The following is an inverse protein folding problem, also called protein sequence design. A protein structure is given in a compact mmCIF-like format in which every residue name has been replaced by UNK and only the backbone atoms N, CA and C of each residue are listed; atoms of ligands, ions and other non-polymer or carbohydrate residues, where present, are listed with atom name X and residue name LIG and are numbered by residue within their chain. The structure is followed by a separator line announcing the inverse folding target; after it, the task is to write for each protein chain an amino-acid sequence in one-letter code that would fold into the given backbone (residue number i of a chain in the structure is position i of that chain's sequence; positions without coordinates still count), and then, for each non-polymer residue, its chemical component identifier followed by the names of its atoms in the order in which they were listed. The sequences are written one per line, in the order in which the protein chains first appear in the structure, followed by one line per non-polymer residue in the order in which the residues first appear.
data_IF_680736110564
#
_entry.id   IF_680736110564
#
_cell.length_a   1.000
_cell.length_b   1.000
_cell.length_c   1.000
_cell.angle_alpha   90.00
_cell.angle_beta   90.00
_cell.angle_gamma   90.00
#
_symmetry.space_group_name_H-M   'P 1'
#
loop_
_entity.id
_entity.type
_entity.pdbx_description
1 polymer ?
#
# COMPACT_ATOMS: atom_id res chain seq x y z
N UNK A 1 12.52 -10.51 -6.77
CA UNK A 1 11.44 -9.68 -6.67
C UNK A 1 12.27 -8.22 -6.69
N UNK A 2 12.27 -7.01 -7.06
CA UNK A 2 13.47 -5.72 -6.98
C UNK A 2 12.43 -4.65 -7.08
N UNK A 3 12.96 -4.10 -6.35
CA UNK A 3 12.67 -2.15 -5.95
C UNK A 3 12.59 -1.61 -7.68
N UNK A 4 11.84 -1.09 -8.15
CA UNK A 4 12.23 -0.35 -9.35
C UNK A 4 12.39 1.50 -9.23
N UNK A 5 11.53 1.92 -8.18
CA UNK A 5 11.26 3.25 -8.04
C UNK A 5 10.93 3.32 -6.60
N UNK A 6 11.67 4.29 -5.84
CA UNK A 6 11.15 5.30 -4.59
C UNK A 6 10.58 6.66 -5.19
N UNK A 7 9.60 6.69 -4.63
CA UNK A 7 8.58 8.30 -4.09
C UNK A 7 8.26 8.30 -3.04
N UNK A 8 8.45 9.59 -2.94
CA UNK A 8 8.26 10.71 -2.04
C UNK A 8 7.43 11.81 -2.05
N UNK A 9 6.69 12.07 -1.24
CA UNK A 9 6.16 13.36 -1.31
C UNK A 9 6.91 14.56 -0.32
N UNK A 10 7.10 15.96 -1.04
CA UNK A 10 6.78 16.84 -0.05
C UNK A 10 6.00 17.21 0.79
N UNK A 11 5.93 18.42 1.49
CA UNK A 11 4.26 18.98 1.99
C UNK A 11 3.95 19.25 0.46
N UNK A 12 2.28 19.20 0.69
CA UNK A 12 1.81 19.79 -1.03
C UNK A 12 0.37 19.89 -1.09
N UNK A 13 -0.02 20.45 -1.35
CA UNK A 13 -1.36 20.42 -1.41
C UNK A 13 -2.24 19.10 -3.09
N UNK A 14 -2.96 18.88 -2.71
CA UNK A 14 -3.82 18.84 -4.02
C UNK A 14 -5.08 19.42 -3.93
N UNK A 15 -5.11 19.99 -5.79
CA UNK A 15 -6.48 20.59 -6.01
C UNK A 15 -7.29 20.04 -7.18
N UNK A 16 -8.69 20.04 -6.71
CA UNK A 16 -9.59 19.56 -7.46
C UNK A 16 -11.20 20.25 -7.37
N UNK A 17 -11.42 20.50 -8.57
CA UNK A 17 -12.52 21.88 -8.10
C UNK A 17 -12.52 22.85 -7.56
N UNK A 18 -11.26 23.43 -7.48
CA UNK A 18 -11.12 24.83 -6.91
C UNK A 18 -10.89 24.29 -5.66
N UNK A 19 -11.20 23.37 -4.92
CA UNK A 19 -10.00 23.00 -3.54
C UNK A 19 -9.24 22.41 -3.18
N UNK A 20 -8.29 23.16 -2.64
CA UNK A 20 -6.94 22.66 -2.02
C UNK A 20 -7.37 21.83 -1.07
N UNK A 21 -6.68 20.46 -0.61
CA UNK A 21 -6.30 19.68 0.17
C UNK A 21 -4.54 19.05 0.73
N UNK A 22 -5.03 19.32 2.08
CA UNK A 22 -3.35 18.82 2.26
C UNK A 22 -2.89 17.69 2.23
N UNK A 23 -2.63 17.10 1.11
CA UNK A 23 -2.10 15.11 0.76
C UNK A 23 -0.43 15.08 0.52
N UNK A 24 -0.04 13.93 1.12
CA UNK A 24 1.18 13.55 0.60
C UNK A 24 0.91 12.45 -0.71
N UNK A 25 -0.42 12.50 -1.75
CA UNK A 25 -0.77 11.59 -2.23
C UNK A 25 -0.01 12.13 -3.87
N UNK A 26 0.93 13.07 -3.80
CA UNK A 26 1.65 13.56 -5.00
C UNK A 26 3.36 13.20 -4.72
N UNK A 27 3.69 11.89 -4.79
CA UNK A 27 4.75 11.48 -4.45
C UNK A 27 5.76 11.63 -5.96
N UNK A 28 6.46 12.29 -6.12
CA UNK A 28 7.65 12.08 -6.72
C UNK A 28 8.71 10.80 -6.75
N UNK A 29 9.27 10.71 -7.86
CA UNK A 29 10.32 9.57 -7.47
C UNK A 29 11.82 10.53 -7.20
N UNK A 30 12.49 9.21 -6.56
CA UNK A 30 13.78 10.17 -5.94
C UNK A 30 14.65 9.02 -6.32
N UNK A 31 15.84 9.34 -6.71
CA UNK A 31 16.93 8.80 -7.78
C UNK A 31 18.20 8.28 -6.48
N UNK A 32 18.27 8.64 -5.20
CA UNK A 32 19.40 8.33 -4.44
C UNK A 32 18.75 7.47 -3.27
N UNK A 33 19.57 6.75 -2.76
CA UNK A 33 19.28 6.41 -1.20
C UNK A 33 18.05 7.04 -0.67
N UNK A 34 17.14 6.41 0.29
CA UNK A 34 16.43 7.07 1.49
C UNK A 34 16.72 5.83 2.36
N UNK A 35 16.48 6.73 3.70
CA UNK A 35 16.41 6.38 5.29
C UNK A 35 15.18 5.42 5.37
N UNK A 36 14.72 4.49 6.19
CA UNK A 36 13.36 4.60 6.63
C UNK A 36 13.84 3.65 7.83
N UNK A 37 12.79 4.03 8.42
CA UNK A 37 11.98 4.41 10.20
C UNK A 37 11.37 3.56 10.41
N UNK A 38 10.74 2.79 11.11
CA UNK A 38 9.57 2.57 11.77
C UNK A 38 8.61 3.60 11.55
N UNK A 39 9.28 4.91 11.84
CA UNK A 39 7.70 5.64 11.40
C UNK A 39 7.74 5.99 10.08
N UNK A 40 8.22 5.67 8.82
CA UNK A 40 8.41 5.74 7.77
C UNK A 40 9.77 6.26 6.85
N UNK A 41 9.45 6.69 5.79
CA UNK A 41 10.74 7.04 5.04
C UNK A 41 11.20 8.13 5.44
N UNK A 42 12.21 8.92 5.76
CA UNK A 42 12.69 9.97 6.06
C UNK A 42 12.42 10.74 4.95
N UNK A 43 11.81 12.24 5.52
CA UNK A 43 11.41 13.13 3.88
C UNK A 43 10.19 12.83 3.18
N UNK A 44 9.39 11.67 3.67
CA UNK A 44 7.84 11.40 2.81
C UNK A 44 7.45 12.23 3.78
N UNK A 45 6.31 13.16 3.56
CA UNK A 45 5.32 13.77 4.07
C UNK A 45 3.99 13.05 4.30
N UNK A 46 3.54 12.33 5.48
CA UNK A 46 2.53 12.14 6.00
C UNK A 46 1.39 13.11 6.68
N UNK A 47 0.90 13.29 5.69
CA UNK A 47 -0.37 14.42 6.11
C UNK A 47 -1.92 14.02 7.17
N UNK A 48 -1.79 12.80 7.17
CA UNK A 48 -2.68 12.00 8.62
C UNK A 48 -2.16 10.73 8.60
N UNK A 49 -1.54 11.02 9.88
CA UNK A 49 -0.73 9.69 10.59
C UNK A 49 -1.61 8.90 10.69
N UNK A 50 -2.90 8.53 10.95
CA UNK A 50 -4.36 8.12 11.82
C UNK A 50 -4.50 7.43 10.35
N UNK A 51 -4.86 7.75 9.44
CA UNK A 51 -5.85 7.09 8.32
C UNK A 51 -4.66 6.10 7.17
N UNK A 52 -3.66 7.29 6.81
CA UNK A 52 -2.77 7.11 6.05
C UNK A 52 -1.22 7.18 6.30
N UNK A 53 -0.92 7.01 8.01
CA UNK A 53 0.48 6.75 8.01
C UNK A 53 0.93 5.60 9.66
N UNK A 54 1.76 5.78 10.26
CA UNK A 54 2.15 5.37 11.93
C UNK A 54 2.86 3.45 11.18
N UNK A 55 3.26 3.29 12.33
CA UNK A 55 4.07 2.16 12.23
C UNK A 55 3.55 0.90 11.32
N UNK A 56 2.00 0.74 11.50
CA UNK A 56 1.52 -0.17 10.45
C UNK A 56 1.46 0.14 8.78
N UNK A 57 1.75 1.18 8.82
CA UNK A 57 1.55 1.63 7.66
C UNK A 57 2.50 2.84 7.25
N UNK A 58 4.14 2.28 7.60
CA UNK A 58 5.27 3.01 7.62
C UNK A 58 5.64 3.73 5.51
N UNK A 59 5.40 1.99 5.27
CA UNK A 59 5.79 2.33 3.37
C UNK A 59 4.92 1.21 3.09
N UNK A 60 4.35 2.30 2.05
CA UNK A 60 3.49 1.86 0.68
C UNK A 60 3.93 1.23 -0.62
N UNK A 61 3.84 -0.24 -0.64
CA UNK A 61 4.13 -0.57 -1.89
C UNK A 61 2.67 -1.05 -2.48
N UNK A 62 3.38 -1.23 -4.50
CA UNK A 62 2.41 -1.18 -5.05
C UNK A 62 2.83 -2.07 -6.55
N UNK A 63 2.73 -3.18 -6.91
CA UNK A 63 3.48 -3.88 -8.25
C UNK A 63 3.54 -2.94 -9.71
N UNK A 64 4.12 -3.08 -10.40
CA UNK A 64 4.25 -2.66 -11.45
C UNK A 64 3.52 -3.36 -12.74
N UNK A 65 3.20 -4.80 -12.14
CA UNK A 65 2.12 -4.98 -12.96
C UNK A 65 0.69 -4.89 -12.78
N UNK A 66 0.48 -4.52 -11.68
CA UNK A 66 -0.86 -3.52 -11.65
C UNK A 66 -1.05 -1.93 -12.15
N UNK A 67 0.26 -1.61 -12.64
CA UNK A 67 0.79 -0.47 -13.51
C UNK A 67 0.24 -0.14 -14.84
N UNK A 68 0.73 -2.02 -15.29
CA UNK A 68 0.56 -2.34 -16.45
C UNK A 68 -0.61 -2.61 -17.06
N UNK A 69 -1.38 -2.89 -15.87
CA UNK A 69 -3.35 -3.26 -16.34
C UNK A 69 -3.43 -2.02 -16.32
N UNK A 70 -3.38 -0.75 -15.10
CA UNK A 70 -3.91 0.93 -15.35
C UNK A 70 -3.72 1.57 -16.74
N UNK A 71 -2.80 1.34 -16.82
CA UNK A 71 -2.10 1.88 -18.03
C UNK A 71 -2.57 1.44 -19.76
N UNK A 72 -2.95 0.51 -19.44
CA UNK A 72 -4.03 -0.25 -20.38
C UNK A 72 -5.37 -0.28 -20.59
N UNK A 73 -5.81 -0.13 -19.23
CA UNK A 73 -7.11 0.45 -19.04
C UNK A 73 -7.47 2.05 -19.31
N UNK A 74 -6.57 3.14 -18.70
CA UNK A 74 -6.27 3.99 -19.32
C UNK A 74 -6.04 4.62 -19.81
N UNK A 75 -5.33 3.96 -21.07
CA UNK A 75 -4.60 4.38 -22.57
C UNK A 75 -4.12 5.24 -22.08
N UNK A 76 -2.97 5.01 -20.94
CA UNK A 76 -1.87 6.84 -21.14
C UNK A 76 -1.08 5.87 -19.93
N UNK A 77 0.61 6.18 -20.30
CA UNK A 77 1.56 5.75 -19.13
C UNK A 77 1.23 6.50 -17.65
N UNK A 78 1.45 5.59 -16.90
CA UNK A 78 1.51 6.26 -15.48
C UNK A 78 2.89 6.66 -14.48
N UNK A 79 3.57 7.61 -14.11
CA UNK A 79 4.71 7.40 -13.30
C UNK A 79 4.89 6.68 -12.37
N UNK A 80 5.85 6.50 -11.53
CA UNK A 80 5.43 5.99 -10.13
C UNK A 80 5.32 6.68 -9.15
N UNK A 81 4.17 6.77 -8.20
CA UNK A 81 3.76 7.66 -7.25
C UNK A 81 2.40 7.88 -7.62
N UNK A 82 2.28 7.08 -8.35
CA UNK A 82 0.82 8.12 -9.08
C UNK A 82 -0.39 7.65 -8.41
N UNK A 83 -0.43 6.30 -7.71
CA UNK A 83 -1.48 5.73 -6.73
C UNK A 83 -0.85 6.16 -5.29
N UNK A 84 0.09 7.22 -4.89
CA UNK A 84 0.49 7.44 -3.78
C UNK A 84 1.87 6.35 -2.58
N UNK A 85 1.84 5.42 -3.43
CA UNK A 85 2.89 4.30 -3.19
C UNK A 85 4.29 5.30 -3.23
N UNK A 86 4.92 4.30 -2.06
CA UNK A 86 6.02 4.90 -1.13
C UNK A 86 7.40 4.33 -2.48
N UNK A 87 6.95 2.28 -2.88
CA UNK A 87 7.58 1.68 -3.68
C UNK A 87 6.94 1.03 -4.92
N UNK A 88 7.26 0.84 -5.74
CA UNK A 88 7.11 0.61 -7.28
C UNK A 88 8.01 -0.59 -7.03
N UNK A 89 7.27 -1.97 -6.69
CA UNK A 89 7.88 -3.44 -6.33
C UNK A 89 7.53 -4.37 -7.70
N UNK A 90 8.59 -5.16 -7.93
CA UNK A 90 7.84 -6.08 -9.09
C UNK A 90 7.86 -7.73 -8.57
N UNK A 91 7.16 -8.45 -8.83
CA UNK A 91 6.94 -10.09 -8.59
C UNK A 91 6.36 -9.70 -7.01
N UNK A 92 5.24 -8.75 -6.59
CA UNK A 92 4.93 -8.85 -5.30
C UNK A 92 3.15 -8.17 -5.91
N UNK A 93 2.48 -9.31 -6.73
CA UNK A 93 1.07 -8.80 -7.09
C UNK A 93 0.05 -8.78 -5.86
N UNK A 94 -1.30 -8.71 -5.59
CA UNK A 94 -2.23 -8.80 -4.69
C UNK A 94 -2.27 -10.01 -4.02
N UNK A 95 -2.21 -10.91 -5.56
CA UNK A 95 -2.54 -12.35 -4.79
C UNK A 95 -1.27 -12.98 -4.70
N UNK A 96 -0.15 -12.77 -4.19
CA UNK A 96 0.85 -13.02 -4.10
C UNK A 96 2.40 -12.75 -2.76
N UNK A 97 1.28 -11.94 -2.22
CA UNK A 97 1.71 -11.38 -1.04
C UNK A 97 0.69 -11.56 0.07
N UNK A 98 1.08 -11.88 0.84
CA UNK A 98 0.01 -11.85 2.21
C UNK A 98 0.22 -11.52 3.35
N UNK A 99 -1.16 -11.24 4.01
CA UNK A 99 -0.71 -10.41 4.96
C UNK A 99 0.09 -11.14 6.10
N UNK A 100 0.96 -10.87 7.25
CA UNK A 100 1.90 -11.06 7.64
C UNK A 100 3.67 -11.62 6.96
N UNK A 101 3.19 -11.73 5.81
CA UNK A 101 4.84 -12.10 4.86
C UNK A 101 5.94 -10.88 5.67
N UNK A 102 7.27 -11.31 5.78
CA UNK A 102 8.39 -11.08 5.64
C UNK A 102 8.76 -10.59 4.86
N UNK A 103 10.01 -9.48 4.82
CA UNK A 103 10.54 -9.35 3.56
C UNK A 103 11.51 -8.62 3.50
N UNK A 104 12.95 -9.27 3.81
CA UNK A 104 14.29 -7.95 3.22
C UNK A 104 13.64 -7.33 1.72
N UNK A 105 14.63 -6.06 2.34
CA UNK A 105 14.19 -4.88 0.87
C UNK A 105 15.74 -4.27 1.32
N UNK A 106 17.23 -4.71 0.82
CA UNK A 106 18.28 -4.34 0.64
C UNK A 106 18.74 -4.60 2.52
N UNK A 107 18.77 -3.51 2.98
CA UNK A 107 19.24 -3.71 4.95
C UNK A 107 17.75 -3.48 5.62
N UNK A 108 16.93 -3.53 4.91
CA UNK A 108 15.37 -3.51 5.94
C UNK A 108 15.09 -5.19 6.19
N UNK A 109 14.42 -5.17 7.01
CA UNK A 109 13.30 -6.35 7.21
C UNK A 109 11.85 -5.38 7.21
N UNK A 110 10.84 -5.86 6.35
CA UNK A 110 9.41 -5.35 6.67
C UNK A 110 8.63 -6.53 6.35
N UNK A 111 7.30 -6.35 7.35
CA UNK A 111 6.19 -7.14 7.36
C UNK A 111 4.92 -6.71 6.71
N UNK A 112 4.31 -7.11 5.83
CA UNK A 112 2.83 -6.98 5.28
C UNK A 112 1.79 -7.15 6.35
N UNK A 113 0.92 -5.47 6.86
CA UNK A 113 0.21 -5.40 7.61
C UNK A 113 -1.38 -5.37 6.99
N UNK A 114 -1.38 -4.83 5.79
CA UNK A 114 -2.89 -4.39 5.58
C UNK A 114 -2.76 -3.98 4.19
N UNK A 115 -4.17 -4.79 3.32
CA UNK A 115 -3.90 -3.47 2.35
C UNK A 115 -4.46 -2.13 1.77
N UNK A 116 -4.18 -1.88 1.11
CA UNK A 116 -4.10 -0.48 0.51
C UNK A 116 -5.99 -0.05 0.52
N UNK A 117 -7.17 0.87 1.66
CA UNK A 117 -8.26 1.30 1.39
C UNK A 117 -8.16 2.75 0.21
N UNK A 118 -8.47 2.73 -0.73
CA UNK A 118 -8.70 4.10 -1.62
C UNK A 118 -9.35 4.94 -0.66
N UNK A 119 -9.44 6.32 -1.10
CA UNK A 119 -10.09 7.59 -0.31
C UNK A 119 -10.36 8.19 -1.37
N UNK A 120 -10.86 9.22 -0.96
CA UNK A 120 -11.03 10.84 -2.35
C UNK A 120 -10.12 10.94 -2.38
N UNK A 121 -9.10 11.56 -1.92
CA UNK A 121 -7.77 12.10 -2.56
C UNK A 121 -7.23 11.34 -3.65
N UNK A 122 -7.51 10.08 -3.85
CA UNK A 122 -7.01 9.13 -5.29
C UNK A 122 -7.95 9.66 -6.38
N UNK A 123 -9.10 9.51 -6.27
CA UNK A 123 -10.10 10.10 -6.97
C UNK A 123 -9.62 12.07 -7.46
N UNK A 124 -9.46 12.54 -6.61
CA UNK A 124 -8.28 13.74 -6.43
C UNK A 124 -7.34 13.49 -7.73
N UNK A 125 -6.14 12.89 -7.63
CA UNK A 125 -5.16 12.33 -8.27
C UNK A 125 -5.65 12.25 -9.29
N UNK A 126 -6.34 11.27 -9.66
CA UNK A 126 -6.83 10.63 -10.67
C UNK A 126 -7.49 11.70 -11.92
N UNK A 127 -7.89 12.62 -11.33
CA UNK A 127 -8.94 13.59 -11.84
C UNK A 127 -10.45 12.81 -12.42
N UNK A 128 -10.98 11.87 -11.82
CA UNK A 128 -12.04 11.12 -11.93
C UNK A 128 -12.26 10.28 -10.41
N UNK A 129 -13.38 11.11 -9.50
CA UNK A 129 -13.90 10.54 -9.04
C UNK A 129 -14.19 8.79 -8.50
N UNK A 130 -14.99 8.66 -9.97
CA UNK A 130 -15.33 7.43 -9.91
C UNK A 130 -14.24 6.31 -9.82
N UNK A 131 -12.91 6.55 -10.01
CA UNK A 131 -12.01 6.01 -9.68
C UNK A 131 -11.32 5.15 -8.57
N UNK A 132 -11.77 6.30 -7.54
CA UNK A 132 -12.10 5.50 -6.48
C UNK A 132 -12.51 3.67 -6.05
N UNK A 133 -13.82 3.61 -7.05
CA UNK A 133 -14.43 2.35 -6.98
C UNK A 133 -14.26 1.85 -7.70
N UNK A 134 -13.40 1.90 -8.67
CA UNK A 134 -12.53 1.32 -9.84
C UNK A 134 -11.56 0.47 -9.35
N UNK A 135 -10.78 1.52 -8.34
CA UNK A 135 -9.60 0.78 -8.19
C UNK A 135 -10.09 0.01 -7.12
N UNK A 136 -10.85 0.52 -5.66
CA UNK A 136 -11.16 -0.99 -4.94
C UNK A 136 -11.76 -1.89 -5.20
N UNK A 137 -12.39 -2.03 -6.34
CA UNK A 137 -12.91 -3.89 -6.62
C UNK A 137 -12.18 -4.18 -7.79
N UNK A 138 -11.04 -3.49 -8.18
CA UNK A 138 -10.07 -4.31 -8.70
C UNK A 138 -9.35 -5.07 -8.03
N UNK A 139 -9.27 -5.04 -6.72
CA UNK A 139 -8.53 -6.03 -5.84
C UNK A 139 -6.37 -5.64 -5.77
N UNK A 140 -6.65 -4.56 -7.01
CA UNK A 140 -5.25 -4.15 -7.24
C UNK A 140 -5.04 -2.98 -6.35
N UNK A 141 -4.94 -3.13 -5.09
CA UNK A 141 -5.02 -1.89 -4.24
C UNK A 141 -3.56 -1.61 -3.59
N UNK A 142 -2.60 -2.55 -3.70
CA UNK A 142 -0.82 -2.98 -3.01
C UNK A 142 -1.32 -2.70 -1.23
N UNK A 143 -0.44 -2.61 -0.99
CA UNK A 143 -0.44 -2.77 0.31
C UNK A 143 0.80 -2.32 1.30
N UNK A 144 0.49 -2.27 2.88
CA UNK A 144 0.97 -1.60 3.26
C UNK A 144 2.08 -2.41 4.41
N UNK A 145 3.37 -1.73 4.43
CA UNK A 145 4.30 -2.52 5.47
C UNK A 145 4.83 -1.33 6.71
N UNK A 146 4.80 -2.90 7.68
CA UNK A 146 5.77 -1.85 9.42
C UNK A 146 7.32 -2.21 8.84
N UNK A 147 8.25 -1.50 9.37
CA UNK A 147 9.57 -1.96 9.64
C UNK A 147 9.56 -2.58 10.47
N UNK A 148 10.38 -3.84 10.75
CA UNK A 148 10.83 -4.66 11.72
C UNK A 148 12.00 -4.48 12.08
N UNK A 149 12.98 -4.23 10.84
CA UNK A 149 14.25 -3.33 10.89
C UNK A 149 14.64 -2.61 10.06
N UNK A 150 15.23 -1.51 10.94
CA UNK A 150 15.23 0.26 10.27
C UNK A 150 16.66 0.18 9.19
N UNK A 151 17.04 0.75 8.22
CA UNK A 151 17.98 0.89 7.41
C UNK A 151 18.12 1.98 6.29
N UNK A 152 18.83 1.96 5.40
CA UNK A 152 19.08 2.35 3.81
C UNK A 152 18.32 1.87 3.38
N UNK A 153 17.32 1.98 1.56
CA UNK A 153 16.90 1.75 0.84
C UNK A 153 17.02 2.31 -0.61
N UNK A 154 17.24 2.14 -1.49
CA UNK A 154 17.83 2.18 -3.00
C UNK A 154 16.61 1.65 -4.38
N UNK A 155 16.78 2.63 -4.97
CA UNK A 155 16.03 2.15 -6.28
C UNK A 155 17.10 0.92 -6.68
N UNK A 156 16.56 -0.26 -7.11
CA UNK A 156 17.36 -1.22 -7.67
C UNK A 156 17.21 -2.42 -6.69
N UNK A 157 17.56 -1.80 -5.18
CA UNK A 157 17.47 -3.07 -4.18
C UNK A 157 16.85 -4.69 -4.33
N UNK A 158 17.59 -5.76 -4.37
CA UNK A 158 16.92 -6.71 -4.53
C UNK A 158 15.94 -7.38 -3.31
N UNK A 159 14.62 -7.57 -3.38
CA UNK A 159 13.35 -7.91 -2.47
C UNK A 159 13.63 -10.00 -2.52
N UNK A 160 13.69 -10.22 -1.12
CA UNK A 160 13.56 -11.79 -0.93
C UNK A 160 12.45 -11.48 0.59
N UNK A 161 11.70 -12.75 -0.01
CA UNK A 161 10.56 -13.15 1.01
C UNK A 161 11.57 -14.52 2.08
N UNK A 162 11.66 -13.84 3.35
CA UNK A 162 11.78 -14.31 4.60
C UNK A 162 10.93 -15.11 5.25
N UNK A 163 9.95 -15.03 5.28
CA UNK A 163 8.83 -15.45 5.89
C UNK A 163 7.28 -15.84 4.76
N UNK A 164 6.74 -16.61 4.63
CA UNK A 164 5.28 -16.78 4.25
C UNK A 164 4.66 -17.03 5.58
N UNK A 165 3.45 -15.99 5.64
CA UNK A 165 2.95 -16.19 6.97
C UNK A 165 1.66 -17.54 7.09
N UNK A 166 1.26 -18.41 7.91
CA UNK A 166 0.84 -19.61 7.86
C UNK A 166 -0.58 -19.50 7.61
N UNK A 167 -1.33 -18.11 7.68
CA UNK A 167 -2.87 -18.30 7.24
C UNK A 167 -2.82 -18.03 5.31
N UNK A 168 -1.85 -17.31 5.26
CA UNK A 168 -2.17 -17.15 3.38
C UNK A 168 -2.95 -16.47 3.23
N UNK A 169 -3.34 -15.23 4.03
CA UNK A 169 -4.05 -14.38 3.25
C UNK A 169 -3.88 -13.28 2.67
N UNK A 170 -4.51 -13.14 1.33
CA UNK A 170 -3.62 -12.71 0.30
C UNK A 170 -4.48 -11.17 0.37
N UNK A 171 -3.70 -10.20 0.18
CA UNK A 171 -3.82 -8.82 -0.08
C UNK A 171 -5.26 -8.40 -0.91
N UNK A 172 -5.06 -9.57 -2.00
CA UNK A 172 -6.65 -9.15 -2.78
C UNK A 172 -7.65 -9.78 -2.12
N UNK A 173 -7.49 -11.16 -1.86
CA UNK A 173 -8.76 -11.76 -0.63
C UNK A 173 -8.93 -11.16 0.30
N UNK A 174 -7.78 -10.51 1.12
CA UNK A 174 -8.33 -9.39 2.98
C UNK A 174 -9.13 -8.36 1.98
N UNK A 175 -9.07 -7.90 0.92
CA UNK A 175 -9.90 -6.79 0.32
C UNK A 175 -11.46 -7.18 0.48
N UNK A 176 -11.78 -8.74 -0.13
CA UNK A 176 -13.26 -9.17 0.07
C UNK A 176 -13.92 -9.09 1.71
N UNK A 177 -13.35 -9.22 2.61
CA UNK A 177 -13.36 -8.19 3.93
C UNK A 177 -14.23 -7.28 3.83
N UNK A 178 -14.02 -6.40 3.21
CA UNK A 178 -14.47 -4.94 3.48
C UNK A 178 -16.15 -5.04 2.70
N UNK A 179 -16.09 -6.15 1.53
CA UNK A 179 -17.35 -5.74 0.87
C UNK A 179 -18.47 -7.20 1.06
N UNK A 180 -19.38 -6.72 0.72
CA UNK A 180 -20.54 -7.76 1.28
C UNK A 180 -20.89 -9.07 0.21
N UNK A 181 -20.23 -10.32 0.54
CA UNK A 181 -19.74 -11.50 -0.72
C UNK A 181 -20.69 -12.78 0.65
N UNK A 182 -20.53 -13.46 -0.20
CA UNK A 182 -20.58 -14.63 0.83
C UNK A 182 -19.83 -15.54 1.66
N UNK A 183 -18.44 -14.97 1.42
CA UNK A 183 -17.50 -15.91 1.95
C UNK A 183 -16.43 -14.35 2.76
N UNK A 184 -17.65 -13.43 3.59
CA UNK A 184 -17.17 -12.43 4.09
C UNK A 184 -16.68 -12.44 5.10
N UNK A 185 -17.38 -12.92 5.85
CA UNK A 185 -17.86 -13.11 7.40
C UNK A 185 -16.52 -14.91 7.86
N UNK A 186 -16.10 -15.58 6.40
CA UNK A 186 -15.05 -16.72 6.44
C UNK A 186 -13.35 -15.57 6.48
N UNK A 187 -13.42 -14.76 5.67
CA UNK A 187 -12.50 -14.24 5.49
C UNK A 187 -11.98 -13.07 6.05
N UNK A 188 -12.88 -12.52 7.05
CA UNK A 188 -13.21 -11.27 8.52
C UNK A 188 -12.31 -12.45 9.47
N UNK A 189 -13.08 -13.94 10.29
CA UNK A 189 -12.26 -14.57 11.18
C UNK A 189 -10.70 -14.99 10.61
N UNK A 190 -10.26 -15.34 9.48
CA UNK A 190 -9.61 -15.71 9.06
C UNK A 190 -8.11 -14.29 9.22
N UNK A 191 -9.02 -13.45 8.84
CA UNK A 191 -7.93 -11.87 8.92
C UNK A 191 -7.70 -11.93 10.33
N UNK A 192 -8.67 -12.18 11.41
CA UNK A 192 -8.38 -11.71 12.53
C UNK A 192 -7.51 -13.20 13.31
N UNK A 193 -7.10 -13.89 12.64
CA UNK A 193 -6.47 -14.82 13.63
C UNK A 193 -4.88 -14.29 12.71
N UNK A 194 -4.37 -13.88 12.04
CA UNK A 194 -2.95 -13.17 11.47
C UNK A 194 -3.20 -11.98 12.93
N UNK A 195 -1.41 -12.45 13.11
CA UNK A 195 -1.03 -11.76 14.41
C UNK A 195 -0.63 -10.44 13.95
N UNK A 196 -0.01 -10.20 12.43
CA UNK A 196 0.09 -9.00 11.85
C UNK A 196 -0.50 -8.19 11.53
N UNK A 197 -1.89 -8.44 11.26
CA UNK A 197 -2.79 -7.61 10.76
C UNK A 197 -2.67 -6.40 11.57
N UNK A 198 -2.65 -5.25 11.32
CA UNK A 198 -2.84 -4.01 11.58
C UNK A 198 -3.66 -3.77 12.50
N UNK A 199 -3.90 -2.84 13.54
CA UNK A 199 -4.79 -2.63 14.38
C UNK A 199 -6.05 -1.97 14.10
N UNK A 200 -5.80 -1.34 12.98
CA UNK A 200 -7.16 -0.23 12.64
C UNK A 200 -7.79 -1.00 11.50
N UNK A 201 -7.37 -2.46 10.87
CA UNK A 201 -8.24 -3.39 10.18
C UNK A 201 -8.65 -4.15 11.47
N UNK A 202 -8.08 -4.71 12.43
CA UNK A 202 -8.33 -5.60 13.32
C UNK A 202 -9.85 -4.95 13.99
N UNK A 203 -9.70 -3.51 14.36
CA UNK A 203 -11.17 -2.72 14.92
C UNK A 203 -12.48 -2.92 14.13
N UNK A 204 -11.63 -2.26 12.76
CA UNK A 204 -12.74 -2.07 11.45
C UNK A 204 -13.68 -3.83 11.33
N UNK A 205 -12.53 -4.43 11.34
CA UNK A 205 -12.90 -6.38 11.34
C UNK A 205 -13.98 -6.68 12.22
N UNK A 206 -13.21 -6.30 13.22
CA UNK A 206 -14.18 -6.69 14.28
C UNK A 206 -15.53 -5.67 14.28
N UNK A 207 -15.95 -4.93 14.21
CA UNK A 207 -17.23 -4.52 13.99
C UNK A 207 -18.06 -4.89 12.80
N UNK A 208 -17.48 -5.78 12.18
CA UNK A 208 -18.35 -6.41 11.03
C UNK A 208 -18.62 -7.85 11.17
N UNK A 209 -17.63 -8.31 11.89
CA UNK A 209 -17.84 -9.64 12.82
C UNK A 209 -19.16 -10.16 13.03
N UNK A 210 -20.02 -10.95 12.54
CA UNK A 210 -21.43 -11.08 13.14
C UNK A 210 -21.51 -12.27 14.49
#
# INVERSE_FOLDING_TARGET
MNILAISLSGEGFVSHKGRKTLSGICKQRVDGPVHVTKQGIVGDFQADQENHGGIDKAVYAYAVENYRYWEQELGKKLPFGQFGENLAVSGMTDELVHIGDIFRMGALEVQVTQPRVPCFKLGMRMEDEAFVGRFHFSGRVGFYLRVLKEGPLSPGDAIERLHVDAIQLSIRDAMLALNKNPRQQEIIALALEVPALSLAWRESLKKKQK
#
